data_IF_193156546000
#
_entry.id   IF_193156546000
#
_cell.length_a   1.000
_cell.length_b   1.000
_cell.length_c   1.000
_cell.angle_alpha   90.00
_cell.angle_beta   90.00
_cell.angle_gamma   90.00
#
_symmetry.space_group_name_H-M   'P 1'
#
loop_
_entity.id
_entity.type
_entity.pdbx_description
1 polymer ?
#
# COMPACT_ATOMS: atom_id res chain seq x y z
N UNK A 1 9.56 4.64 -19.47
CA UNK A 1 10.37 4.70 -18.41
C UNK A 1 10.08 5.85 -17.32
N UNK A 2 9.18 6.89 -17.95
CA UNK A 2 9.71 7.86 -16.84
C UNK A 2 8.58 7.64 -16.02
N UNK A 3 7.48 6.81 -16.00
CA UNK A 3 6.21 6.53 -15.68
C UNK A 3 6.72 5.44 -14.34
N UNK A 4 7.65 4.67 -14.69
CA UNK A 4 7.84 4.02 -14.29
C UNK A 4 8.62 3.91 -12.87
N UNK A 5 9.62 5.48 -13.49
CA UNK A 5 10.75 6.18 -12.18
C UNK A 5 10.06 6.60 -11.22
N UNK A 6 8.56 7.65 -11.52
CA UNK A 6 8.15 8.14 -11.02
C UNK A 6 6.96 6.97 -10.03
N UNK A 7 6.53 6.12 -10.47
CA UNK A 7 5.88 5.02 -9.71
C UNK A 7 7.09 4.63 -8.77
N UNK A 8 7.94 4.11 -8.75
CA UNK A 8 8.97 3.32 -7.56
C UNK A 8 9.39 4.87 -6.48
N UNK A 9 9.39 5.72 -7.01
CA UNK A 9 9.38 6.99 -5.81
C UNK A 9 8.16 6.84 -4.86
N UNK A 10 7.01 6.76 -5.17
CA UNK A 10 5.60 7.02 -4.96
C UNK A 10 5.87 5.57 -4.09
N UNK A 11 6.06 4.52 -4.57
CA UNK A 11 6.29 3.21 -4.30
C UNK A 11 6.85 3.26 -2.83
N UNK A 12 8.36 4.04 -3.15
CA UNK A 12 9.08 4.01 -1.41
C UNK A 12 8.58 4.76 -0.03
N UNK A 13 8.12 5.90 -0.06
CA UNK A 13 7.15 6.19 0.32
C UNK A 13 6.44 5.44 1.84
N UNK A 14 5.24 4.45 1.35
CA UNK A 14 4.43 3.69 1.90
C UNK A 14 5.42 2.62 2.65
N UNK A 15 6.43 1.99 2.11
CA UNK A 15 7.22 1.50 1.81
C UNK A 15 7.74 1.31 3.42
N UNK A 16 8.52 2.18 3.48
CA UNK A 16 9.32 2.92 4.49
C UNK A 16 8.20 2.90 6.03
N UNK A 17 6.86 3.92 5.74
CA UNK A 17 6.55 3.84 6.55
C UNK A 17 5.62 2.74 7.31
N UNK A 18 5.21 1.75 6.37
CA UNK A 18 4.23 0.89 6.96
C UNK A 18 5.27 -0.04 6.54
N UNK A 19 7.00 -0.65 6.73
CA UNK A 19 7.85 -1.58 7.41
C UNK A 19 8.74 -0.87 8.22
N UNK A 20 8.95 -0.26 7.81
CA UNK A 20 9.86 1.21 8.63
C UNK A 20 9.43 1.42 9.94
N UNK A 21 8.13 1.80 10.08
CA UNK A 21 7.81 2.93 11.01
C UNK A 21 6.88 1.62 11.89
N UNK A 22 5.77 1.72 11.00
CA UNK A 22 4.52 0.70 11.88
C UNK A 22 5.03 -0.85 12.10
N UNK A 23 6.15 -1.59 11.62
CA UNK A 23 6.26 -3.05 11.77
C UNK A 23 7.16 -2.80 12.87
N UNK A 24 8.18 -2.01 12.63
CA UNK A 24 9.01 -1.88 13.62
C UNK A 24 8.51 -1.44 14.73
N UNK A 25 7.66 -0.18 15.26
CA UNK A 25 6.66 -0.12 16.60
C UNK A 25 6.00 -1.30 16.94
N UNK A 26 5.67 -2.48 16.54
CA UNK A 26 5.06 -3.72 16.75
C UNK A 26 3.57 -3.65 16.12
N UNK A 27 3.11 -2.73 15.41
CA UNK A 27 1.73 -2.71 15.09
C UNK A 27 1.26 -3.96 13.33
N UNK A 28 2.44 -4.87 13.90
CA UNK A 28 2.55 -5.77 12.09
C UNK A 28 0.94 -6.65 11.75
N UNK A 29 0.10 -6.30 12.98
CA UNK A 29 -1.46 -6.68 12.47
C UNK A 29 -1.86 -6.26 11.43
N UNK A 30 -1.71 -4.45 11.82
CA UNK A 30 -2.53 -3.62 10.88
C UNK A 30 -1.38 -3.78 9.09
N UNK A 31 -0.29 -4.16 9.23
CA UNK A 31 0.49 -3.72 8.25
C UNK A 31 0.05 -5.06 7.49
N UNK A 32 0.25 -6.22 8.25
CA UNK A 32 -0.38 -8.04 7.26
C UNK A 32 -1.81 -7.23 6.61
N UNK A 33 -2.97 -6.94 7.51
CA UNK A 33 -4.44 -6.79 7.08
C UNK A 33 -4.39 -5.62 6.07
N UNK A 34 -3.29 -4.35 5.88
CA UNK A 34 -3.05 -3.36 4.87
C UNK A 34 -3.12 -4.21 3.57
N UNK A 35 -1.68 -4.90 4.17
CA UNK A 35 -1.22 -5.30 2.63
C UNK A 35 -2.11 -5.97 1.93
N UNK A 36 -2.79 -7.67 2.94
CA UNK A 36 -3.85 -8.05 2.25
C UNK A 36 -4.64 -7.50 1.32
N UNK A 37 -5.83 -6.63 1.98
CA UNK A 37 -6.62 -5.85 1.72
C UNK A 37 -6.16 -4.94 0.20
N UNK A 38 -4.79 -4.38 0.03
CA UNK A 38 -4.28 -3.57 -0.82
C UNK A 38 -4.34 -4.80 -2.39
N UNK A 39 -3.81 -6.33 -1.84
CA UNK A 39 -3.34 -6.78 -2.91
C UNK A 39 -4.52 -7.43 -3.15
N UNK A 40 -5.48 -8.30 -2.54
CA UNK A 40 -7.06 -8.71 -2.54
C UNK A 40 -7.91 -8.57 -2.94
N UNK A 41 -8.41 -7.24 -2.63
CA UNK A 41 -9.61 -6.54 -2.83
C UNK A 41 -9.00 -5.10 -3.97
N UNK A 42 -7.51 -4.60 -4.42
CA UNK A 42 -7.65 -4.18 -5.23
C UNK A 42 -6.81 -4.21 -6.40
N UNK A 43 -5.38 -5.08 -5.64
CA UNK A 43 -4.67 -4.98 -7.10
C UNK A 43 -4.81 -6.19 -7.49
N UNK A 44 -5.02 -7.36 -7.38
CA UNK A 44 -5.30 -8.61 -8.33
C UNK A 44 -6.46 -8.26 -8.76
N UNK A 45 -8.08 -7.94 -8.18
CA UNK A 45 -8.87 -8.08 -9.12
C UNK A 45 -9.18 -6.66 -10.16
N UNK A 46 -8.28 -5.77 -9.75
CA UNK A 46 -8.35 -4.73 -11.05
C UNK A 46 -7.82 -5.23 -12.16
N UNK A 47 -6.10 -5.71 -11.78
CA UNK A 47 -5.47 -6.25 -12.44
C UNK A 47 -6.40 -7.84 -13.18
N UNK A 48 -6.73 -8.37 -13.25
CA UNK A 48 -7.87 -9.38 -13.81
C UNK A 48 -8.54 -8.78 -14.47
N UNK A 49 -9.14 -7.72 -14.14
CA UNK A 49 -10.70 -7.20 -15.28
C UNK A 49 -10.07 -6.47 -16.13
N UNK A 50 -8.52 -5.63 -16.03
CA UNK A 50 -7.60 -5.37 -17.24
C UNK A 50 -8.09 -6.20 -17.91
N UNK A 51 -7.04 -7.23 -17.30
CA UNK A 51 -6.76 -8.30 -18.38
C UNK A 51 -7.87 -8.84 -19.36
N UNK A 52 -8.64 -9.34 -18.52
CA UNK A 52 -9.48 -10.48 -18.99
C UNK A 52 -10.82 -9.64 -19.47
N UNK A 53 -11.72 -8.31 -19.19
CA UNK A 53 -12.63 -7.69 -19.42
C UNK A 53 -12.18 -6.78 -20.77
N UNK A 54 -11.39 -5.66 -19.79
CA UNK A 54 -10.82 -4.51 -21.17
C UNK A 54 -9.87 -4.77 -22.36
N UNK A 55 -9.04 -6.22 -21.60
CA UNK A 55 -7.85 -6.37 -23.19
C UNK A 55 -7.02 -5.42 -23.23
N UNK A 56 -6.79 -4.45 -22.49
CA UNK A 56 -6.15 -3.09 -22.68
C UNK A 56 -4.32 -3.13 -22.31
N UNK A 57 -3.84 -2.45 -23.14
CA UNK A 57 -2.37 -2.78 -22.66
C UNK A 57 -1.90 -2.34 -21.33
N UNK A 58 -0.57 -3.21 -21.30
CA UNK A 58 0.40 -3.11 -20.00
C UNK A 58 0.12 -1.98 -19.24
N UNK A 59 0.70 -0.66 -20.52
CA UNK A 59 0.02 0.56 -19.56
C UNK A 59 -0.55 0.63 -18.62
N UNK A 60 -2.19 0.46 -19.13
CA UNK A 60 -3.30 0.97 -17.91
C UNK A 60 -2.87 -0.12 -16.54
N UNK A 61 -2.76 -1.26 -17.02
CA UNK A 61 -2.32 -2.09 -15.52
C UNK A 61 -1.66 -1.25 -14.99
N UNK A 62 -0.34 -1.19 -15.36
CA UNK A 62 0.70 0.04 -14.47
C UNK A 62 0.17 1.16 -13.53
N UNK A 63 -0.96 1.69 -14.32
CA UNK A 63 -1.90 2.97 -13.33
C UNK A 63 -2.72 2.37 -12.69
N UNK A 64 -3.17 1.27 -12.53
CA UNK A 64 -3.66 0.29 -11.46
C UNK A 64 -3.01 0.18 -10.57
N UNK A 65 -2.00 -0.25 -10.77
CA UNK A 65 -0.61 -0.44 -9.65
C UNK A 65 -0.49 0.99 -8.86
N UNK A 66 -0.67 1.65 -9.74
CA UNK A 66 -0.47 3.20 -8.67
C UNK A 66 -1.29 3.58 -7.98
N UNK A 67 -3.12 3.17 -8.47
CA UNK A 67 -3.94 3.47 -7.73
C UNK A 67 -3.71 2.63 -6.05
N UNK A 68 -3.24 1.17 -6.49
CA UNK A 68 -3.38 0.47 -4.78
C UNK A 68 -2.26 1.03 -3.65
N UNK A 69 -0.88 1.86 -4.23
CA UNK A 69 -0.10 2.43 -3.77
C UNK A 69 -0.37 3.90 -3.04
N UNK A 70 -1.22 4.48 -3.68
CA UNK A 70 -2.61 5.60 -3.45
C UNK A 70 -3.25 5.00 -1.58
N UNK A 71 -3.85 3.76 -1.96
CA UNK A 71 -4.72 3.35 -0.90
C UNK A 71 -3.71 3.06 0.57
N UNK A 72 -2.51 2.57 -0.21
CA UNK A 72 -1.64 2.09 1.06
C UNK A 72 -1.41 3.17 1.74
N UNK A 73 -0.89 4.53 0.99
CA UNK A 73 -1.04 5.63 1.50
C UNK A 73 -1.23 6.61 2.83
N UNK A 74 -2.55 6.29 2.15
CA UNK A 74 -3.58 7.03 2.50
C UNK A 74 -3.89 6.07 4.02
N UNK A 75 -3.78 4.74 4.37
CA UNK A 75 -4.14 3.63 5.24
C UNK A 75 -2.98 3.75 6.26
N UNK A 76 -1.44 3.96 5.89
CA UNK A 76 -0.26 4.03 6.56
C UNK A 76 -0.55 5.53 6.93
N UNK A 77 -0.74 6.65 6.21
CA UNK A 77 -0.93 8.14 7.20
C UNK A 77 -1.72 8.27 7.79
N UNK A 78 -3.14 7.88 7.47
CA UNK A 78 -4.05 7.74 8.76
C UNK A 78 -3.94 6.91 10.01
N UNK A 79 -3.27 5.77 9.91
CA UNK A 79 -2.59 5.08 11.25
C UNK A 79 -1.43 6.19 11.84
N UNK A 80 -0.44 6.54 11.02
CA UNK A 80 0.39 7.26 11.91
C UNK A 80 -0.16 8.49 12.37
N UNK A 81 -1.19 8.78 12.00
CA UNK A 81 -1.58 10.09 12.74
C UNK A 81 -2.28 9.92 13.39
N UNK A 82 -3.42 8.97 13.16
CA UNK A 82 -3.65 8.12 14.93
C UNK A 82 -3.27 8.15 16.07
N UNK A 83 -1.61 7.48 15.49
CA UNK A 83 -1.07 7.43 17.59
C UNK A 83 -0.95 6.19 17.91
N UNK A 84 -2.12 5.19 17.42
CA UNK A 84 -2.80 4.15 17.97
C UNK A 84 -1.19 2.81 17.60
N UNK A 85 -0.06 2.59 16.67
CA UNK A 85 1.02 2.57 16.74
C UNK A 85 2.05 2.68 17.59
N UNK A 86 2.42 3.48 18.94
CA UNK A 86 2.66 3.88 19.80
C UNK A 86 2.00 3.26 21.10
N UNK A 87 1.78 1.80 20.97
CA UNK A 87 1.79 1.14 22.29
C UNK A 87 2.77 1.06 23.32
N UNK A 88 1.96 2.32 24.54
CA UNK A 88 2.58 2.49 26.03
C UNK A 88 3.19 1.03 26.44
N UNK A 89 4.81 0.95 26.21
CA UNK A 89 5.04 -0.75 26.12
C UNK A 89 5.35 -0.42 28.15
N UNK A 90 5.40 0.65 28.96
CA UNK A 90 5.16 1.51 30.09
C UNK A 90 4.01 1.08 30.63
N UNK A 91 2.96 1.67 30.53
CA UNK A 91 1.65 1.40 31.13
C UNK A 91 1.10 -0.57 32.22
N UNK A 92 1.64 -1.06 32.83
CA UNK A 92 1.37 -1.88 33.94
C UNK A 92 0.98 -3.31 32.67
#
# INVERSE_FOLDING_TARGET
MLILCLGIVLRSFPMTAIVGVLRAGGDVKFCLGQDIVAQWCIGIPLAAFAALVLKVEPEWIYLLFLTEEVVKWFGSLHRMKSKKWMKNLIEN
#
